data_IF_437636642899
#
_entry.id   IF_437636642899
#
_cell.length_a   1.000
_cell.length_b   1.000
_cell.length_c   1.000
_cell.angle_alpha   90.00
_cell.angle_beta   90.00
_cell.angle_gamma   90.00
#
_symmetry.space_group_name_H-M   'P 1'
#
loop_
_entity.id
_entity.type
_entity.pdbx_description
1 polymer ?
#
# COMPACT_ATOMS: atom_id res chain seq x y z
N UNK A 1 22.76 -9.31 13.94
CA UNK A 1 21.35 -9.23 13.65
C UNK A 1 21.23 -7.89 12.86
N UNK A 2 20.91 -8.02 11.59
CA UNK A 2 20.56 -6.74 10.93
C UNK A 2 19.13 -6.35 11.78
N UNK A 3 19.30 -5.36 12.12
CA UNK A 3 17.73 -4.37 12.41
C UNK A 3 16.85 -4.36 11.33
N UNK A 4 15.32 -4.91 11.08
CA UNK A 4 14.73 -5.09 10.16
C UNK A 4 14.10 -3.57 9.69
N UNK A 5 14.19 -3.00 10.88
CA UNK A 5 14.24 -1.31 10.54
C UNK A 5 15.23 -0.69 9.09
N UNK A 6 16.19 -1.06 9.31
CA UNK A 6 17.60 -1.15 7.91
C UNK A 6 17.22 -1.73 6.82
N UNK A 7 16.01 -2.67 6.59
CA UNK A 7 15.95 -3.58 5.56
C UNK A 7 15.15 -2.84 4.46
N UNK A 8 15.47 -3.08 3.04
CA UNK A 8 15.45 -2.60 1.69
C UNK A 8 13.65 -1.90 2.15
N UNK A 9 13.24 -2.86 2.35
CA UNK A 9 11.62 -2.18 2.70
C UNK A 9 10.71 -1.64 3.45
N UNK A 10 11.78 -1.25 4.34
CA UNK A 10 11.27 -0.42 5.27
C UNK A 10 11.77 0.52 5.21
N UNK A 11 12.95 0.66 4.53
CA UNK A 11 13.45 2.29 4.39
C UNK A 11 12.59 2.47 3.08
N UNK A 12 11.94 1.79 2.20
CA UNK A 12 11.30 1.96 0.92
C UNK A 12 9.85 2.44 1.39
N UNK A 13 9.22 2.01 2.39
CA UNK A 13 8.00 2.60 3.20
C UNK A 13 8.60 3.77 3.44
N UNK A 14 9.22 4.03 4.91
CA UNK A 14 9.60 5.16 5.11
C UNK A 14 10.35 6.03 3.58
N UNK A 15 10.54 6.06 2.89
CA UNK A 15 10.82 6.87 2.18
C UNK A 15 9.63 7.68 1.15
N UNK A 16 8.59 6.50 0.64
CA UNK A 16 7.61 6.47 0.14
C UNK A 16 6.70 7.23 0.78
N UNK A 17 6.30 7.36 2.07
CA UNK A 17 5.23 8.44 2.90
C UNK A 17 5.90 9.08 3.14
N UNK A 18 7.17 9.84 3.47
CA UNK A 18 7.64 10.49 3.47
C UNK A 18 7.69 11.83 2.40
N UNK A 19 8.15 11.35 1.54
CA UNK A 19 7.98 12.03 0.22
C UNK A 19 6.58 12.43 -0.43
N UNK A 20 5.55 11.59 -0.13
CA UNK A 20 4.13 12.05 -0.54
C UNK A 20 3.66 12.87 0.82
N UNK A 21 3.87 12.65 2.26
CA UNK A 21 3.94 13.71 2.93
C UNK A 21 4.68 15.28 2.34
N UNK A 22 5.60 15.58 2.04
CA UNK A 22 6.47 16.54 1.59
C UNK A 22 5.67 17.15 0.74
N UNK A 23 5.06 16.12 -0.63
CA UNK A 23 4.18 16.91 -1.49
C UNK A 23 2.82 17.38 -0.77
N UNK A 24 2.17 16.96 0.19
CA UNK A 24 1.15 17.91 1.01
C UNK A 24 0.05 16.72 0.22
N UNK A 25 0.16 15.50 0.24
CA UNK A 25 -0.82 14.68 -0.99
C UNK A 25 -1.82 13.37 0.44
N UNK A 26 -0.96 14.06 1.68
CA UNK A 26 -1.48 12.63 3.11
C UNK A 26 -1.07 13.37 4.05
N UNK A 27 -2.23 14.29 4.47
CA UNK A 27 -2.92 15.27 5.13
C UNK A 27 -2.94 14.40 6.31
N UNK A 28 -3.32 14.49 7.97
CA UNK A 28 -3.93 13.57 9.00
C UNK A 28 -3.32 12.16 8.35
N UNK A 29 -4.37 11.13 8.48
CA UNK A 29 -4.62 10.11 7.84
C UNK A 29 -5.04 9.95 6.79
N UNK A 30 -5.20 10.71 6.42
CA UNK A 30 -5.19 10.45 4.28
C UNK A 30 -4.03 9.52 3.76
N UNK A 31 -4.43 8.58 2.66
CA UNK A 31 -3.25 8.10 2.30
C UNK A 31 -2.71 6.45 2.86
N UNK A 32 -2.61 5.69 1.98
CA UNK A 32 -2.49 4.42 2.72
C UNK A 32 -1.49 3.61 1.94
N UNK A 33 -0.30 2.27 2.20
CA UNK A 33 0.63 2.28 1.22
C UNK A 33 0.45 0.66 1.36
N UNK A 34 0.68 -0.60 0.75
CA UNK A 34 0.62 -1.69 0.80
C UNK A 34 2.10 -1.97 -0.51
N UNK A 35 2.84 -2.83 0.12
CA UNK A 35 3.43 -3.60 -0.81
C UNK A 35 3.84 -4.69 -0.57
N UNK A 36 3.65 -5.95 -1.64
CA UNK A 36 3.90 -7.31 -1.68
C UNK A 36 5.40 -7.76 -1.63
N UNK A 37 5.86 -8.60 -0.68
CA UNK A 37 6.83 -9.03 -0.29
C UNK A 37 7.20 -10.59 -0.66
N UNK A 38 8.63 -10.82 -0.94
CA UNK A 38 8.65 -12.50 -0.88
C UNK A 38 9.17 -13.27 0.51
N UNK A 39 9.09 -14.26 0.80
CA UNK A 39 9.12 -14.66 2.13
C UNK A 39 11.05 -14.94 2.61
N UNK A 40 11.72 -14.61 1.30
CA UNK A 40 12.90 -14.66 1.24
C UNK A 40 13.51 -12.95 1.69
N UNK A 41 12.77 -11.92 1.62
CA UNK A 41 12.48 -10.81 2.22
C UNK A 41 12.79 -10.44 3.26
N UNK A 42 11.71 -11.33 4.11
CA UNK A 42 11.55 -11.33 5.20
C UNK A 42 12.60 -12.56 6.36
N UNK A 43 12.55 -13.33 5.66
CA UNK A 43 13.46 -14.41 6.21
C UNK A 43 14.46 -14.31 7.56
N UNK A 44 15.69 -13.31 7.05
CA UNK A 44 16.37 -13.17 7.93
C UNK A 44 16.05 -12.19 8.97
N UNK A 45 15.11 -11.70 9.28
CA UNK A 45 14.11 -11.03 10.35
C UNK A 45 13.52 -11.77 11.35
N UNK A 46 13.34 -13.23 11.27
CA UNK A 46 12.61 -13.59 12.04
C UNK A 46 13.11 -13.64 13.59
N UNK A 47 13.79 -12.97 14.19
CA UNK A 47 13.97 -12.65 15.34
C UNK A 47 13.47 -11.58 15.89
N UNK A 48 12.98 -10.63 15.22
CA UNK A 48 12.84 -9.47 15.45
C UNK A 48 10.85 -9.59 15.21
N UNK A 49 10.38 -10.64 14.60
CA UNK A 49 8.68 -10.50 14.82
C UNK A 49 8.25 -10.59 15.92
N UNK A 50 7.20 -10.60 16.15
CA UNK A 50 6.45 -10.65 17.81
C UNK A 50 6.09 -11.91 18.09
N UNK A 51 6.76 -12.25 19.39
CA UNK A 51 6.49 -13.81 19.74
C UNK A 51 5.20 -14.46 19.50
N UNK A 52 3.85 -13.84 19.87
CA UNK A 52 2.80 -13.93 19.55
C UNK A 52 2.23 -13.46 18.20
N UNK A 53 2.20 -13.58 16.96
CA UNK A 53 1.62 -12.67 16.18
C UNK A 53 -0.07 -12.15 16.43
N UNK A 54 -0.08 -11.15 15.84
CA UNK A 54 -1.78 -11.42 16.03
C UNK A 54 -2.54 -11.55 14.93
N UNK A 55 -3.81 -12.32 14.82
CA UNK A 55 -4.27 -12.82 13.92
C UNK A 55 -5.32 -12.26 13.83
N UNK A 56 -6.03 -11.55 12.10
CA UNK A 56 -6.68 -10.87 11.64
C UNK A 56 -7.73 -11.40 10.23
N UNK A 57 -8.96 -11.91 10.64
CA UNK A 57 -9.50 -12.73 9.48
C UNK A 57 -9.77 -11.71 8.70
N UNK A 58 -9.76 -11.70 7.55
CA UNK A 58 -10.14 -10.83 5.48
C UNK A 58 -11.70 -10.81 5.75
N UNK A 59 -12.15 -10.33 5.29
CA UNK A 59 -13.55 -9.84 4.94
C UNK A 59 -14.06 -10.99 4.33
N UNK A 60 -13.11 -11.19 3.06
CA UNK A 60 -13.61 -12.51 2.25
C UNK A 60 -12.20 -13.19 1.97
N UNK A 61 -12.42 -14.31 1.83
CA UNK A 61 -11.19 -15.61 1.42
C UNK A 61 -10.28 -14.76 -0.09
N UNK A 62 -9.23 -14.76 0.18
CA UNK A 62 -8.05 -14.34 -1.13
C UNK A 62 -7.37 -15.30 -1.20
N UNK A 63 -7.70 -16.34 -1.40
CA UNK A 63 -6.63 -17.75 -2.14
C UNK A 63 -5.61 -17.39 -2.84
N UNK A 64 -5.32 -16.25 -3.77
CA UNK A 64 -4.71 -16.13 -4.69
C UNK A 64 -3.36 -14.97 -3.91
N UNK A 65 -3.81 -14.71 -2.60
CA UNK A 65 -2.19 -14.09 -1.51
C UNK A 65 -1.93 -15.43 -0.98
N UNK A 66 -2.72 -16.54 -0.60
CA UNK A 66 -1.84 -17.46 0.39
C UNK A 66 -0.93 -17.19 0.55
N UNK A 67 0.06 -17.65 1.89
CA UNK A 67 0.95 -17.31 2.33
C UNK A 67 1.66 -16.39 2.02
N UNK A 68 1.20 -15.17 1.40
CA UNK A 68 1.74 -13.90 1.01
C UNK A 68 2.18 -12.93 1.88
N UNK A 69 3.56 -12.77 2.30
CA UNK A 69 3.99 -11.31 3.19
C UNK A 69 3.85 -9.77 2.18
N UNK A 70 3.41 -8.93 2.97
CA UNK A 70 3.16 -7.59 2.90
C UNK A 70 3.68 -6.78 3.67
N UNK A 71 4.41 -6.00 3.66
CA UNK A 71 4.61 -4.53 4.19
C UNK A 71 3.17 -3.54 4.10
N UNK A 72 2.47 -3.23 5.12
CA UNK A 72 1.43 -1.97 5.34
C UNK A 72 1.25 -0.98 6.18
N UNK A 73 0.92 0.23 5.47
CA UNK A 73 0.88 1.59 7.00
C UNK A 73 -0.87 0.68 7.51
N UNK A 74 -0.57 1.57 8.75
CA UNK A 74 -1.53 0.93 9.90
C UNK A 74 -2.65 1.96 9.65
N UNK A 75 -3.85 1.75 10.18
CA UNK A 75 -5.06 2.64 10.53
C UNK A 75 -5.00 3.53 11.30
N UNK A 76 -5.64 5.11 10.73
CA UNK A 76 -5.43 6.06 11.22
C UNK A 76 -3.89 6.73 11.80
N UNK A 77 -3.16 5.83 11.30
CA UNK A 77 -1.29 6.31 10.82
C UNK A 77 -0.87 7.27 9.92
N UNK A 78 -0.05 8.71 10.85
CA UNK A 78 -0.11 9.55 9.81
C UNK A 78 1.27 9.17 8.71
N UNK A 79 1.23 9.26 7.79
CA UNK A 79 2.39 9.21 6.57
C UNK A 79 3.83 10.14 7.01
N UNK A 80 3.31 11.12 7.60
CA UNK A 80 4.50 12.09 8.50
C UNK A 80 5.26 11.20 9.44
N UNK A 81 4.56 10.63 10.24
CA UNK A 81 5.28 9.90 11.33
C UNK A 81 5.98 8.47 11.21
N UNK A 82 5.85 7.82 9.85
CA UNK A 82 6.80 6.82 9.36
C UNK A 82 7.94 7.05 9.95
N UNK A 83 8.47 7.83 9.14
CA UNK A 83 9.89 8.49 9.38
C UNK A 83 10.44 8.15 11.19
N UNK A 84 9.75 8.97 12.08
CA UNK A 84 9.47 9.09 13.14
C UNK A 84 9.59 7.56 13.75
N UNK A 85 8.86 6.35 13.97
CA UNK A 85 8.85 5.43 14.68
C UNK A 85 7.70 4.27 13.54
N UNK A 86 8.77 3.69 12.55
CA UNK A 86 8.04 2.57 11.85
C UNK A 86 7.58 1.72 12.16
N UNK A 87 7.74 1.69 13.29
CA UNK A 87 7.34 0.13 14.05
C UNK A 87 5.57 0.03 14.72
N UNK A 88 5.24 1.46 15.16
CA UNK A 88 4.11 2.18 15.78
C UNK A 88 3.20 2.52 14.34
N UNK A 89 3.61 2.69 12.98
CA UNK A 89 3.09 3.28 11.51
C UNK A 89 2.70 2.37 10.66
N UNK A 90 4.11 1.16 10.67
CA UNK A 90 4.00 -0.08 9.29
C UNK A 90 3.73 -1.30 10.00
N UNK A 91 3.22 -2.61 9.47
CA UNK A 91 3.03 -3.27 10.20
C UNK A 91 3.59 -4.54 8.79
N UNK A 92 4.41 -5.88 8.94
CA UNK A 92 4.31 -6.70 7.86
C UNK A 92 3.07 -7.79 8.46
N UNK A 93 2.49 -8.07 7.61
CA UNK A 93 1.36 -9.41 7.84
C UNK A 93 1.79 -10.40 6.79
N UNK A 94 1.01 -11.52 7.32
CA UNK A 94 1.45 -12.70 6.12
C UNK A 94 0.15 -13.11 5.75
N UNK A 95 -0.50 -13.67 4.97
CA UNK A 95 -1.95 -14.04 4.82
C UNK A 95 -1.52 -15.83 4.58
N UNK A 96 -2.55 -16.24 5.58
CA UNK A 96 -2.46 -18.03 6.03
C UNK A 96 -2.25 -18.64 4.46
N UNK A 97 -2.71 -19.46 4.73
CA UNK A 97 -2.57 -20.78 3.65
C UNK A 97 -3.46 -20.98 3.01
N UNK A 98 -4.73 -20.48 3.80
CA UNK A 98 -5.96 -20.23 2.50
C UNK A 98 -6.36 -19.29 2.19
N UNK A 99 -6.05 -17.97 2.30
CA UNK A 99 -6.52 -17.04 2.32
C UNK A 99 -7.34 -16.26 3.15
N UNK A 100 -7.38 -16.95 4.11
CA UNK A 100 -8.49 -16.33 4.46
C UNK A 100 -8.45 -14.93 5.95
N UNK A 101 -7.32 -15.17 6.59
CA UNK A 101 -7.04 -14.36 7.39
C UNK A 101 -5.65 -13.40 7.21
N UNK A 102 -5.03 -13.13 8.17
CA UNK A 102 -3.17 -12.66 8.02
C UNK A 102 -2.86 -12.69 9.46
N UNK A 103 -1.84 -13.00 9.46
CA UNK A 103 -1.07 -12.69 10.85
C UNK A 103 0.05 -11.32 11.22
N UNK A 104 0.01 -10.73 11.82
CA UNK A 104 0.98 -9.45 12.08
C UNK A 104 2.37 -9.66 12.44
N UNK A 105 3.05 -10.01 11.74
CA UNK A 105 4.68 -10.67 11.82
C UNK A 105 5.05 -9.15 12.71
N UNK A 106 5.32 -8.44 12.19
CA UNK A 106 6.38 -7.08 12.88
C UNK A 106 5.41 -6.10 12.45
N UNK A 107 5.58 -5.09 14.05
CA UNK A 107 5.16 -4.00 13.93
C UNK A 107 3.81 -3.45 14.24
N UNK A 108 2.94 -2.50 13.86
CA UNK A 108 1.52 -2.16 14.83
C UNK A 108 1.60 -2.25 15.94
N UNK A 109 2.58 -1.44 16.47
CA UNK A 109 2.62 -1.46 17.87
C UNK A 109 1.49 -1.08 18.53
N UNK A 110 1.27 -1.45 20.10
CA UNK A 110 0.13 -0.27 20.95
C UNK A 110 -1.17 -1.07 20.22
N UNK A 111 -1.44 -2.36 19.85
CA UNK A 111 -2.91 -2.83 18.85
C UNK A 111 -3.05 -2.00 18.10
N UNK A 112 -2.48 -1.37 17.20
CA UNK A 112 -2.39 -0.91 15.68
C UNK A 112 -2.93 -2.12 14.75
N UNK A 113 -3.84 -1.87 14.06
CA UNK A 113 -4.03 -2.45 13.14
C UNK A 113 -3.43 -2.23 11.45
N UNK A 114 -3.41 -2.53 10.53
CA UNK A 114 -3.43 -2.73 8.74
C UNK A 114 -4.42 -0.92 8.76
N UNK A 115 -4.15 -0.10 7.51
CA UNK A 115 -5.46 0.74 7.21
C UNK A 115 -6.54 -0.18 7.23
N UNK A 116 -7.54 0.57 7.19
CA UNK A 116 -8.87 0.56 7.19
C UNK A 116 -9.54 0.00 5.72
N UNK A 117 -8.34 0.44 4.34
CA UNK A 117 -8.77 0.17 2.90
C UNK A 117 -7.81 -0.97 2.86
N UNK A 118 -7.37 -1.95 3.67
CA UNK A 118 -6.79 -3.32 3.20
C UNK A 118 -7.57 -4.44 2.65
N UNK A 119 -8.89 -4.51 2.56
CA UNK A 119 -9.78 -5.03 1.98
C UNK A 119 -9.53 -4.79 0.15
N UNK A 120 -9.90 -3.46 -0.08
CA UNK A 120 -9.37 -2.64 -1.41
C UNK A 120 -8.12 -3.10 -1.56
N UNK A 121 -7.05 -2.72 -0.92
CA UNK A 121 -5.63 -2.96 -1.29
C UNK A 121 -5.38 -4.54 -1.94
N UNK A 122 -5.66 -5.24 -1.24
CA UNK A 122 -5.72 -6.84 -1.56
C UNK A 122 -6.31 -7.05 -3.07
N UNK A 123 -7.52 -7.12 -2.63
CA UNK A 123 -8.36 -7.05 -4.05
C UNK A 123 -7.98 -6.51 -5.29
N UNK A 124 -7.09 -5.00 -5.27
CA UNK A 124 -6.28 -4.43 -6.38
C UNK A 124 -5.28 -5.51 -6.48
N UNK A 125 -4.50 -5.69 -5.73
CA UNK A 125 -3.38 -6.71 -5.68
C UNK A 125 -3.45 -7.92 -6.30
N UNK A 126 -4.97 -8.98 -5.90
CA UNK A 126 -5.15 -9.96 -6.69
C UNK A 126 -5.49 -9.28 -8.02
N UNK A 127 -6.07 -8.66 -8.43
CA UNK A 127 -6.55 -8.11 -10.10
C UNK A 127 -4.62 -7.53 -10.83
N UNK A 128 -4.18 -7.19 -10.14
CA UNK A 128 -2.68 -6.94 -10.43
C UNK A 128 -1.84 -7.66 -11.05
N UNK A 129 -1.77 -8.75 -9.57
CA UNK A 129 -1.34 -10.02 -10.13
C UNK A 129 -1.68 -10.56 -11.19
N UNK A 130 -3.05 -10.92 -11.57
CA UNK A 130 -3.62 -11.24 -12.71
C UNK A 130 -3.29 -10.41 -14.12
N UNK A 131 -3.04 -9.19 -14.13
CA UNK A 131 -3.32 -8.45 -15.42
C UNK A 131 -1.92 -8.16 -15.47
N UNK A 132 -0.61 -8.28 -15.00
CA UNK A 132 0.69 -8.06 -15.03
C UNK A 132 1.12 -9.62 -15.14
N UNK A 133 0.89 -10.45 -14.76
CA UNK A 133 1.77 -11.91 -14.84
C UNK A 133 2.71 -11.77 -13.32
N UNK A 134 2.16 -11.26 -12.14
CA UNK A 134 2.68 -11.01 -11.07
C UNK A 134 4.19 -10.12 -11.11
N UNK A 135 3.73 -9.28 -11.93
CA UNK A 135 4.69 -7.84 -11.93
C UNK A 135 4.56 -6.94 -11.15
N UNK A 136 3.30 -6.62 -10.44
CA UNK A 136 2.99 -5.45 -9.55
C UNK A 136 3.07 -5.96 -8.99
N UNK A 137 3.72 -5.27 -7.68
CA UNK A 137 3.94 -5.10 -5.77
C UNK A 137 3.61 -4.02 -4.98
N UNK A 138 2.81 -3.43 -5.72
CA UNK A 138 2.47 -2.03 -4.72
C UNK A 138 0.89 -1.59 -5.06
N UNK A 139 0.33 -1.35 -4.05
CA UNK A 139 -1.01 -0.44 -4.47
C UNK A 139 -0.78 0.60 -3.70
N UNK A 140 -1.06 2.23 -3.85
CA UNK A 140 -0.44 2.69 -3.21
C UNK A 140 -2.11 4.21 -2.88
N UNK A 141 -2.19 4.46 -2.32
CA UNK A 141 -3.66 5.76 -2.01
C UNK A 141 -3.05 7.11 -1.42
N UNK A 142 -3.34 8.15 -2.19
CA UNK A 142 -2.91 9.38 -1.08
C UNK A 142 -3.94 10.54 -1.69
N UNK A 143 -3.71 11.83 -1.48
CA UNK A 143 -5.07 12.88 -1.48
C UNK A 143 -3.88 13.97 -2.75
N UNK A 144 -3.78 13.31 -4.09
CA UNK A 144 -2.77 13.67 -4.44
C UNK A 144 -3.77 15.49 -5.46
N UNK A 145 -3.54 16.48 -4.58
CA UNK A 145 -4.10 17.55 -4.51
C UNK A 145 -4.92 18.08 -5.68
N UNK A 146 -4.05 18.22 -7.15
CA UNK A 146 -4.41 18.83 -8.13
C UNK A 146 -5.29 17.77 -8.75
N UNK A 147 -4.97 16.05 -8.90
CA UNK A 147 -6.26 15.61 -9.35
C UNK A 147 -7.29 15.73 -8.42
N UNK A 148 -7.47 15.68 -7.49
CA UNK A 148 -8.75 16.20 -6.69
C UNK A 148 -9.40 17.21 -7.29
N UNK A 149 -8.42 18.51 -7.32
CA UNK A 149 -9.04 19.61 -7.68
C UNK A 149 -9.67 19.24 -9.13
N UNK A 150 -8.99 18.45 -9.72
CA UNK A 150 -9.55 18.14 -11.60
C UNK A 150 -10.82 17.51 -11.54
N UNK A 151 -11.07 17.07 -10.19
CA UNK A 151 -12.67 16.15 -10.45
C UNK A 151 -13.86 16.88 -10.23
N UNK A 152 -13.53 18.43 -9.93
CA UNK A 152 -14.91 19.17 -9.72
C UNK A 152 -14.67 19.84 -10.86
N UNK A 153 -13.90 19.51 -11.77
CA UNK A 153 -14.20 20.23 -12.98
C UNK A 153 -14.34 20.11 -14.85
N UNK A 154 -13.66 18.91 -14.38
CA UNK A 154 -13.56 17.84 -15.37
C UNK A 154 -14.79 16.96 -15.68
N UNK A 155 -14.95 16.79 -16.61
CA UNK A 155 -16.15 15.20 -16.86
C UNK A 155 -15.31 14.33 -16.12
N UNK A 156 -15.81 13.71 -15.29
CA UNK A 156 -15.86 12.32 -14.44
C UNK A 156 -16.10 10.94 -15.14
N UNK A 157 -15.40 10.90 -16.46
CA UNK A 157 -15.29 10.08 -17.70
C UNK A 157 -13.76 9.88 -17.65
N UNK A 158 -13.18 8.11 -18.07
CA UNK A 158 -11.98 7.95 -17.57
C UNK A 158 -11.64 8.02 -19.27
N UNK A 159 -11.98 8.44 -20.45
CA UNK A 159 -11.47 8.78 -21.63
C UNK A 159 -11.28 10.52 -22.00
N UNK A 160 -12.08 10.86 -20.98
CA UNK A 160 -11.99 12.45 -21.02
C UNK A 160 -10.91 13.09 -20.04
N UNK A 161 -10.95 12.19 -18.89
CA UNK A 161 -9.59 12.87 -17.65
C UNK A 161 -8.58 12.03 -18.65
N UNK A 162 -8.57 10.65 -19.05
CA UNK A 162 -6.99 10.29 -19.42
C UNK A 162 -6.49 11.24 -20.33
N UNK A 163 -7.27 11.59 -21.33
CA UNK A 163 -6.48 12.69 -22.32
C UNK A 163 -6.45 14.36 -21.72
N UNK A 164 -7.06 14.67 -21.07
CA UNK A 164 -6.67 15.74 -20.57
C UNK A 164 -5.13 15.77 -19.93
N UNK A 165 -4.55 14.78 -19.15
CA UNK A 165 -3.55 14.33 -18.14
C UNK A 165 -2.56 14.25 -19.28
N UNK A 166 -2.92 12.93 -20.31
CA UNK A 166 -1.79 13.15 -21.29
C UNK A 166 -1.24 14.74 -22.04
N UNK A 167 -2.29 14.95 -22.61
CA UNK A 167 -1.94 16.62 -23.06
C UNK A 167 -1.25 17.30 -22.14
N UNK A 168 -1.19 17.27 -20.76
CA UNK A 168 -0.44 18.02 -19.51
C UNK A 168 1.07 17.80 -19.23
N UNK A 169 1.34 16.80 -20.00
CA UNK A 169 2.77 16.60 -19.76
C UNK A 169 3.22 15.75 -20.81
N UNK A 170 4.03 15.90 -21.65
CA UNK A 170 4.48 14.70 -23.10
C UNK A 170 4.55 12.85 -22.20
N UNK A 171 5.59 12.65 -21.44
CA UNK A 171 5.17 11.61 -20.55
C UNK A 171 4.21 10.74 -20.44
N UNK A 172 2.96 11.65 -19.85
CA UNK A 172 1.75 11.01 -19.03
C UNK A 172 1.69 9.71 -20.24
N UNK A 173 1.42 9.52 -21.76
CA UNK A 173 1.15 8.60 -22.53
C UNK A 173 1.99 7.64 -22.62
N UNK A 174 3.27 8.16 -22.26
CA UNK A 174 4.00 6.69 -22.33
C UNK A 174 4.32 6.14 -20.87
N UNK A 175 3.98 6.90 -19.52
CA UNK A 175 3.88 6.92 -18.42
C UNK A 175 2.68 5.48 -17.80
N UNK A 176 1.57 6.36 -18.59
CA UNK A 176 -0.05 5.61 -18.26
C UNK A 176 -0.73 5.42 -19.84
N UNK A 177 -0.03 4.34 -20.36
CA UNK A 177 -0.75 4.58 -21.98
C UNK A 177 -2.07 3.75 -21.67
N UNK A 178 -2.42 3.01 -20.44
CA UNK A 178 -3.74 2.70 -20.76
C UNK A 178 -4.83 3.36 -19.47
N UNK A 179 -3.97 4.36 -19.39
CA UNK A 179 -5.50 5.64 -19.07
C UNK A 179 -5.51 5.76 -17.15
N UNK A 180 -6.24 6.32 -16.74
CA UNK A 180 -6.49 6.81 -15.71
C UNK A 180 -8.05 6.47 -15.87
N UNK A 181 -8.42 4.93 -14.86
CA UNK A 181 -9.88 4.64 -14.71
C UNK A 181 -10.47 6.02 -13.37
N UNK A 182 -11.42 6.30 -13.66
CA UNK A 182 -12.48 7.27 -12.85
C UNK A 182 -13.86 6.71 -12.29
N UNK A 183 -14.42 6.40 -10.81
CA UNK A 183 -15.18 5.56 -10.30
C UNK A 183 -16.25 6.87 -9.98
N UNK A 184 -17.45 6.64 -9.68
CA UNK A 184 -18.25 7.59 -8.88
C UNK A 184 -18.28 8.18 -7.28
N UNK A 185 -18.68 9.31 -7.01
CA UNK A 185 -18.59 9.49 -5.58
C UNK A 185 -19.42 8.60 -4.79
#
# INVERSE_FOLDING_TARGET
>A
MQNITQSWFVQGMIKATTDAWLKGWDERNGGNLTLRLDDADIAPYHGNFHAQPRYIPLSQPMPLLANTPFIVTGSGKFFRNVQLDPAANLGIVKVDSDGAGYHILWGLTNEAVPTSELPAHFLSHCERIKATNGKDRVIMHCHATNLIALTYVLENDTAVFTRQLWEGSTECLVVFPDGVGILPW
#
